data_IF_144698139032
#
_entry.id   IF_144698139032
#
_cell.length_a   1.000
_cell.length_b   1.000
_cell.length_c   1.000
_cell.angle_alpha   90.00
_cell.angle_beta   90.00
_cell.angle_gamma   90.00
#
_symmetry.space_group_name_H-M   'P 1'
#
loop_
_entity.id
_entity.type
_entity.pdbx_description
1 polymer ?
#
# COMPACT_ATOMS: atom_id res chain seq x y z
N UNK A 1 7.04 25.63 24.50
CA UNK A 1 5.66 25.52 22.89
C UNK A 1 4.58 24.56 23.57
N UNK A 2 3.45 25.11 24.10
CA UNK A 2 2.40 24.28 24.30
C UNK A 2 2.11 23.24 23.12
N UNK A 3 2.07 21.99 23.61
CA UNK A 3 1.66 20.94 22.54
C UNK A 3 0.40 20.98 22.19
N UNK A 4 0.11 20.86 20.76
CA UNK A 4 -0.85 21.79 20.49
C UNK A 4 -1.23 19.81 19.59
N UNK A 5 -1.19 18.92 20.98
CA UNK A 5 -2.29 17.76 20.93
C UNK A 5 -3.79 18.06 20.15
N UNK A 6 -4.41 19.22 19.15
CA UNK A 6 -5.60 18.09 18.61
C UNK A 6 -6.12 17.47 18.61
N UNK A 7 -6.68 16.93 19.37
CA UNK A 7 -7.39 15.76 19.11
C UNK A 7 -8.39 16.16 18.30
N UNK A 8 -8.44 15.85 17.12
CA UNK A 8 -9.77 15.47 16.25
C UNK A 8 -10.68 14.63 16.69
N UNK A 9 -11.75 14.83 16.85
CA UNK A 9 -12.77 13.74 17.43
C UNK A 9 -12.37 12.86 16.59
N UNK A 10 -12.22 11.65 17.40
CA UNK A 10 -12.00 10.37 16.48
C UNK A 10 -13.32 10.19 15.48
N UNK A 11 -12.67 9.93 14.50
CA UNK A 11 -13.72 9.55 12.91
C UNK A 11 -13.92 7.88 13.62
N UNK A 12 -15.45 7.86 13.29
CA UNK A 12 -15.90 6.80 13.04
C UNK A 12 -14.92 5.99 12.26
N UNK A 13 -14.56 4.34 12.37
CA UNK A 13 -13.96 3.34 11.73
C UNK A 13 -14.36 3.54 9.72
N UNK A 14 -15.46 4.19 9.67
CA UNK A 14 -15.93 3.88 8.47
C UNK A 14 -15.62 5.24 7.39
N UNK A 15 -15.42 6.40 8.20
CA UNK A 15 -15.27 7.86 8.08
C UNK A 15 -13.62 7.99 8.04
N UNK A 16 -12.86 6.95 8.92
CA UNK A 16 -11.20 7.25 9.61
C UNK A 16 -10.64 6.50 7.86
N UNK A 17 -11.89 5.27 7.04
CA UNK A 17 -11.49 4.36 5.99
C UNK A 17 -11.33 5.27 4.74
N UNK A 18 -12.92 5.54 4.93
CA UNK A 18 -13.10 6.43 3.58
C UNK A 18 -11.84 7.80 3.39
N UNK A 19 -11.58 8.52 4.36
CA UNK A 19 -10.77 9.79 4.57
C UNK A 19 -9.31 9.00 3.91
N UNK A 20 -8.75 7.93 5.11
CA UNK A 20 -7.60 7.46 4.51
C UNK A 20 -7.21 6.68 3.12
N UNK A 21 -8.28 6.67 2.53
CA UNK A 21 -8.42 6.27 1.01
C UNK A 21 -8.61 7.28 0.68
N UNK A 22 -9.11 8.48 0.33
CA UNK A 22 -9.42 9.84 0.03
C UNK A 22 -7.80 10.99 0.00
N UNK A 23 -7.30 10.63 1.34
CA UNK A 23 -6.28 11.60 1.33
C UNK A 23 -4.94 10.97 0.52
N UNK A 24 -4.78 9.36 0.26
CA UNK A 24 -3.96 8.91 -0.77
C UNK A 24 -4.05 9.12 -2.05
N UNK A 25 -5.49 8.90 -2.18
CA UNK A 25 -5.86 9.18 -3.47
C UNK A 25 -5.31 10.55 -3.87
N UNK A 26 -5.88 11.59 -2.79
CA UNK A 26 -5.16 13.46 -3.70
C UNK A 26 -3.85 13.38 -3.47
N UNK A 27 -2.94 12.88 -2.87
CA UNK A 27 -1.90 13.02 -2.21
C UNK A 27 -1.06 12.56 -3.99
N UNK A 28 -1.23 10.58 -4.46
CA UNK A 28 -1.06 10.83 -5.34
C UNK A 28 -1.38 11.51 -6.68
N UNK A 29 -2.62 11.98 -6.93
CA UNK A 29 -2.87 12.66 -7.58
C UNK A 29 -2.15 13.84 -7.83
N UNK A 30 -1.75 14.52 -6.70
CA UNK A 30 -1.07 16.15 -6.61
C UNK A 30 0.41 15.70 -6.80
N UNK A 31 1.39 14.80 -5.95
CA UNK A 31 2.12 14.86 -6.25
C UNK A 31 2.79 14.43 -7.49
N UNK A 32 2.04 13.10 -8.01
CA UNK A 32 2.67 12.52 -9.52
C UNK A 32 2.03 13.84 -10.62
N UNK A 33 1.50 14.20 -9.92
CA UNK A 33 1.36 15.76 -11.38
C UNK A 33 0.21 15.54 -11.85
N UNK A 34 -0.84 14.15 -11.85
CA UNK A 34 -1.97 14.09 -12.58
C UNK A 34 -3.24 14.64 -12.55
N UNK A 35 -3.14 15.72 -11.32
CA UNK A 35 -3.99 16.81 -10.73
C UNK A 35 -3.22 17.77 -10.48
N UNK A 36 -3.41 19.50 -10.66
CA UNK A 36 -2.82 20.64 -9.89
C UNK A 36 -3.66 20.45 -8.79
N UNK A 37 -2.70 20.91 -7.31
CA UNK A 37 -3.19 21.07 -6.51
C UNK A 37 -2.67 23.14 -6.08
N UNK A 38 -4.06 23.70 -5.74
CA UNK A 38 -3.27 24.78 -5.21
C UNK A 38 -3.78 25.09 -4.46
N UNK A 39 -2.38 25.50 -3.58
CA UNK A 39 -2.23 26.12 -1.58
C UNK A 39 -3.41 27.89 -1.72
N UNK A 40 -4.09 27.68 -0.70
CA UNK A 40 -4.42 29.28 -0.77
C UNK A 40 -4.49 28.93 0.52
N UNK A 41 -4.14 30.35 1.44
CA UNK A 41 -3.79 30.04 2.99
C UNK A 41 -4.89 30.83 3.56
N UNK A 42 -5.28 30.38 4.95
CA UNK A 42 -6.55 30.54 5.36
C UNK A 42 -6.02 31.47 6.51
N UNK A 43 -7.09 32.52 6.68
CA UNK A 43 -6.92 33.12 7.82
C UNK A 43 -6.35 32.89 9.17
N UNK A 44 -5.66 33.62 9.76
CA UNK A 44 -5.51 32.83 11.21
C UNK A 44 -6.66 32.64 11.94
N UNK A 45 -6.14 31.43 13.26
CA UNK A 45 -6.82 31.58 14.17
C UNK A 45 -8.38 29.98 14.02
N UNK A 46 -8.05 29.34 12.91
CA UNK A 46 -8.15 28.03 11.99
C UNK A 46 -7.49 27.19 12.40
N UNK A 47 -8.33 25.80 12.93
CA UNK A 47 -7.42 24.37 13.00
C UNK A 47 -6.78 24.07 11.54
N UNK A 48 -7.01 25.05 10.25
CA UNK A 48 -6.14 24.54 9.32
C UNK A 48 -5.43 25.96 8.96
N UNK A 49 -4.02 25.70 8.31
CA UNK A 49 -3.01 26.83 8.17
C UNK A 49 -3.51 26.88 6.43
N UNK A 50 -3.93 26.62 5.81
CA UNK A 50 -4.87 27.00 4.29
C UNK A 50 -5.73 25.60 3.87
N UNK A 51 -5.52 25.42 2.46
CA UNK A 51 -6.26 24.46 1.85
C UNK A 51 -5.68 24.24 0.49
N UNK A 52 -5.93 23.01 0.31
CA UNK A 52 -5.33 22.52 -0.86
C UNK A 52 -6.92 22.29 -2.08
N UNK A 53 -7.02 23.19 -3.36
CA UNK A 53 -7.77 23.08 -4.11
C UNK A 53 -7.31 22.33 -5.01
N UNK A 54 -8.31 20.82 -5.36
CA UNK A 54 -7.09 20.23 -6.24
C UNK A 54 -8.14 20.04 -7.72
N UNK A 55 -7.74 20.52 -8.80
CA UNK A 55 -8.44 20.63 -9.76
C UNK A 55 -8.77 19.57 -10.84
N UNK A 56 -9.56 19.40 -11.64
CA UNK A 56 -9.91 18.39 -12.56
C UNK A 56 -8.64 17.78 -13.81
N UNK A 57 -8.77 16.69 -14.10
CA UNK A 57 -7.35 16.43 -14.85
C UNK A 57 -7.19 17.30 -16.64
N UNK A 58 -8.45 17.64 -16.95
CA UNK A 58 -8.73 18.30 -17.92
C UNK A 58 -8.25 19.65 -17.90
N UNK A 59 -8.72 20.08 -17.12
CA UNK A 59 -8.40 21.14 -16.56
C UNK A 59 -6.89 21.42 -16.16
N UNK A 60 -6.19 20.56 -15.32
CA UNK A 60 -4.90 20.16 -14.78
C UNK A 60 -3.78 19.66 -15.68
N UNK A 61 -4.08 19.47 -16.95
CA UNK A 61 -3.26 18.96 -17.84
C UNK A 61 -3.09 20.12 -19.12
N UNK A 62 -4.17 21.33 -19.32
CA UNK A 62 -3.46 22.45 -19.98
C UNK A 62 -2.56 23.33 -19.08
N UNK A 63 -1.45 24.50 -19.35
CA UNK A 63 -1.01 25.36 -18.53
C UNK A 63 -1.79 26.03 -17.95
N UNK A 64 -1.55 26.79 -16.88
CA UNK A 64 -2.39 27.65 -15.94
C UNK A 64 -2.85 29.24 -16.94
N UNK A 65 -4.57 28.91 -17.26
CA UNK A 65 -4.76 30.05 -17.78
C UNK A 65 -4.66 31.25 -16.79
N UNK A 66 -4.89 32.37 -18.14
CA UNK A 66 -4.67 33.61 -17.54
C UNK A 66 -5.64 34.23 -16.59
N UNK A 67 -4.98 35.09 -15.86
CA UNK A 67 -5.85 35.19 -14.25
C UNK A 67 -7.61 36.08 -14.95
N UNK A 68 -7.73 36.27 -15.78
CA UNK A 68 -9.00 36.52 -16.76
C UNK A 68 -9.93 35.74 -16.84
N UNK A 69 -9.19 34.63 -17.05
CA UNK A 69 -9.68 33.18 -16.70
C UNK A 69 -10.36 32.56 -15.95
N UNK A 70 -11.65 32.46 -15.31
CA UNK A 70 -11.74 32.19 -13.81
C UNK A 70 -11.56 31.22 -13.74
N UNK A 71 -11.60 30.25 -13.02
CA UNK A 71 -11.93 28.69 -12.55
C UNK A 71 -13.23 28.50 -11.57
N UNK A 72 -13.68 27.54 -12.30
CA UNK A 72 -15.00 27.23 -11.67
C UNK A 72 -15.31 26.34 -10.70
N UNK A 73 -16.59 26.23 -10.19
CA UNK A 73 -16.65 25.26 -8.89
C UNK A 73 -16.76 23.72 -10.10
N UNK A 74 -16.90 23.59 -11.51
CA UNK A 74 -16.49 22.77 -12.38
C UNK A 74 -15.49 22.27 -12.38
N UNK A 75 -14.47 22.99 -12.54
CA UNK A 75 -12.91 22.48 -12.73
C UNK A 75 -12.65 21.64 -11.80
N UNK A 76 -12.97 22.19 -10.01
CA UNK A 76 -12.68 21.73 -9.08
C UNK A 76 -13.12 20.65 -8.46
N UNK A 77 -12.21 19.18 -8.33
CA UNK A 77 -12.54 17.87 -7.58
C UNK A 77 -12.65 18.48 -6.01
N UNK A 78 -12.10 18.50 -5.94
CA UNK A 78 -11.97 18.82 -3.78
C UNK A 78 -11.16 19.87 -3.44
N UNK A 79 -11.58 19.77 -2.71
CA UNK A 79 -11.17 21.40 -1.48
C UNK A 79 -10.33 20.59 -0.29
N UNK A 80 -9.30 20.61 0.18
CA UNK A 80 -8.86 20.07 1.38
C UNK A 80 -8.39 20.98 2.27
N UNK A 81 -9.00 20.84 3.72
CA UNK A 81 -8.28 21.70 4.91
C UNK A 81 -6.57 21.46 4.60
N UNK A 82 -5.77 22.02 5.36
CA UNK A 82 -4.23 21.51 5.79
C UNK A 82 -4.12 21.90 7.00
N UNK A 83 -3.48 21.00 7.97
CA UNK A 83 -2.66 21.52 9.11
C UNK A 83 -1.44 21.94 9.15
N UNK A 84 -0.83 22.01 7.69
CA UNK A 84 0.39 22.52 7.42
C UNK A 84 1.13 22.95 5.95
N UNK A 85 2.16 23.53 5.83
CA UNK A 85 2.25 24.32 4.32
C UNK A 85 2.74 23.18 3.80
N UNK A 86 2.14 23.02 2.59
CA UNK A 86 2.81 21.70 1.64
C UNK A 86 3.97 21.85 1.20
N UNK A 87 5.12 21.07 0.43
CA UNK A 87 5.97 21.14 -0.41
C UNK A 87 5.11 21.88 -2.02
N UNK A 88 6.16 23.17 -2.06
CA UNK A 88 5.75 23.48 -3.72
C UNK A 88 6.33 22.95 -4.20
N UNK A 89 6.18 23.37 -5.91
CA UNK A 89 6.48 23.43 -6.80
C UNK A 89 7.79 24.25 -7.03
N UNK A 90 8.71 23.98 -7.39
CA UNK A 90 9.83 25.04 -7.82
C UNK A 90 9.24 26.20 -9.19
N UNK A 91 8.95 25.58 -9.97
CA UNK A 91 8.02 26.30 -11.21
C UNK A 91 6.94 26.16 -11.26
N UNK A 92 5.86 26.29 -10.59
CA UNK A 92 4.84 27.10 -10.25
C UNK A 92 4.25 28.53 -10.88
N UNK A 93 3.30 27.97 -11.99
CA UNK A 93 3.36 29.75 -12.54
C UNK A 93 1.21 30.26 -12.23
N UNK A 94 0.78 29.34 -11.49
CA UNK A 94 -0.67 29.47 -11.38
C UNK A 94 -0.90 30.71 -10.93
N UNK A 95 -1.15 31.99 -11.12
CA UNK A 95 -1.23 33.35 -10.19
C UNK A 95 -2.02 33.54 -9.27
N UNK A 96 -3.16 32.37 -9.60
CA UNK A 96 -4.14 32.22 -7.89
C UNK A 96 -3.47 31.61 -6.75
N UNK A 97 -2.60 31.03 -6.90
CA UNK A 97 -1.61 30.23 -5.69
C UNK A 97 -0.35 29.59 -6.09
N UNK A 98 -0.23 29.35 -4.65
CA UNK A 98 0.93 28.26 -4.89
C UNK A 98 1.03 26.99 -5.38
N UNK A 99 1.46 26.26 -6.59
CA UNK A 99 0.94 24.91 -6.57
C UNK A 99 1.83 23.95 -5.76
N UNK A 100 1.21 22.92 -5.63
CA UNK A 100 1.80 22.11 -4.71
C UNK A 100 2.22 21.00 -5.18
N UNK A 101 3.91 20.96 -4.97
CA UNK A 101 4.61 19.61 -5.25
C UNK A 101 4.78 18.33 -4.80
N UNK A 102 4.52 18.00 -3.66
CA UNK A 102 4.32 17.12 -2.26
C UNK A 102 3.10 17.50 -1.48
N UNK A 103 2.27 16.79 -1.65
CA UNK A 103 0.98 16.58 -0.70
C UNK A 103 0.90 15.28 0.16
N UNK A 104 1.59 15.74 1.30
CA UNK A 104 1.15 14.60 2.66
C UNK A 104 0.25 14.29 2.75
N UNK A 105 -0.59 13.29 2.86
CA UNK A 105 -1.78 12.69 3.75
C UNK A 105 -1.59 13.28 5.07
N UNK A 106 -0.57 13.21 5.35
CA UNK A 106 -0.01 13.43 7.13
C UNK A 106 -0.64 14.88 7.34
N UNK A 107 -0.32 15.92 6.14
CA UNK A 107 -0.56 17.04 6.31
C UNK A 107 -2.48 17.85 6.38
N UNK A 108 -3.39 16.56 5.89
CA UNK A 108 -4.52 16.78 5.33
C UNK A 108 -5.16 16.78 6.96
N UNK A 109 -6.25 17.28 7.05
CA UNK A 109 -7.42 17.60 8.30
C UNK A 109 -8.15 16.55 7.52
N UNK A 110 -8.75 15.32 8.13
CA UNK A 110 -9.57 14.50 8.09
C UNK A 110 -11.46 14.88 7.44
N UNK A 111 -10.69 15.59 6.48
CA UNK A 111 -11.98 15.98 5.74
C UNK A 111 -11.38 16.46 4.56
N UNK A 112 -12.49 16.18 3.66
CA UNK A 112 -12.54 16.59 1.80
C UNK A 112 -13.72 17.37 1.74
N UNK A 113 -13.86 18.34 1.10
CA UNK A 113 -15.02 18.94 0.86
C UNK A 113 -15.29 18.73 -1.02
N UNK A 114 -16.22 19.02 -1.05
CA UNK A 114 -17.03 18.91 -2.54
C UNK A 114 -18.05 19.70 -2.85
N UNK A 115 -18.08 20.61 -4.32
CA UNK A 115 -19.66 21.27 -3.96
C UNK A 115 -20.61 20.14 -4.35
N UNK A 116 -22.16 20.08 -3.64
CA UNK A 116 -22.97 19.56 -3.79
C UNK A 116 -23.54 19.15 -5.27
N UNK A 117 -24.26 18.11 -5.16
CA UNK A 117 -25.05 17.87 -6.84
C UNK A 117 -26.18 17.78 -6.85
N UNK A 118 -27.10 18.03 -5.37
CA UNK A 118 -28.44 18.17 -5.48
C UNK A 118 -29.05 17.97 -3.87
N UNK A 119 -29.54 18.81 -3.21
CA UNK A 119 -30.37 18.28 -1.75
C UNK A 119 -29.50 17.86 -0.82
N UNK A 120 -28.49 18.09 -0.62
CA UNK A 120 -27.35 17.28 0.59
C UNK A 120 -27.92 18.53 1.37
N UNK A 121 -28.41 17.95 3.03
CA UNK A 121 -28.17 18.50 4.50
C UNK A 121 -26.64 19.24 4.76
N UNK A 122 -26.87 20.06 5.77
CA UNK A 122 -26.00 21.02 6.22
C UNK A 122 -24.49 20.48 6.48
N UNK A 123 -23.82 21.23 6.36
CA UNK A 123 -22.35 20.76 6.44
C UNK A 123 -22.17 21.03 8.15
N UNK A 124 -21.24 20.09 8.62
CA UNK A 124 -21.05 19.66 10.32
C UNK A 124 -20.08 21.00 10.49
N UNK A 125 -19.50 21.29 9.26
CA UNK A 125 -18.18 21.99 9.51
C UNK A 125 -18.11 23.55 8.33
N UNK A 126 -19.40 24.21 8.69
CA UNK A 126 -20.48 25.79 8.35
C UNK A 126 -18.64 26.37 8.39
N UNK A 127 -18.21 26.79 9.28
CA UNK A 127 -17.15 27.33 9.35
C UNK A 127 -15.70 27.37 9.04
N UNK A 128 -15.31 26.24 8.19
CA UNK A 128 -14.56 26.04 7.86
C UNK A 128 -14.50 26.02 6.41
N UNK A 129 -15.75 25.53 5.73
CA UNK A 129 -16.52 25.41 4.74
C UNK A 129 -16.50 26.58 4.11
N UNK A 130 -17.12 27.77 5.21
CA UNK A 130 -17.25 29.51 4.58
C UNK A 130 -15.84 29.79 4.56
N UNK A 131 -15.04 29.32 5.31
CA UNK A 131 -13.52 30.08 5.14
C UNK A 131 -12.82 29.72 3.79
N UNK A 132 -12.96 28.42 3.46
CA UNK A 132 -12.48 27.87 2.29
C UNK A 132 -13.09 28.93 0.89
N UNK A 133 -14.59 28.84 0.94
CA UNK A 133 -15.01 29.71 -0.07
C UNK A 133 -14.57 31.28 -0.21
N UNK A 134 -14.30 31.49 0.87
CA UNK A 134 -13.80 32.80 1.22
C UNK A 134 -12.26 33.09 0.73
N UNK A 135 -11.60 32.30 0.90
CA UNK A 135 -10.33 32.12 0.55
C UNK A 135 -10.12 31.50 -1.19
N UNK A 136 -11.02 31.26 -1.57
CA UNK A 136 -11.58 30.98 -2.78
C UNK A 136 -12.40 32.09 -3.53
N UNK A 137 -12.63 33.20 -3.31
CA UNK A 137 -13.07 34.31 -4.31
C UNK A 137 -12.31 35.75 -4.57
N UNK A 138 -10.83 35.00 -4.70
CA UNK A 138 -10.17 35.92 -5.26
C UNK A 138 -9.55 35.99 -6.67
N UNK A 139 -8.82 36.90 -7.67
CA UNK A 139 -9.13 37.12 -8.96
C UNK A 139 -8.55 35.87 -9.60
N UNK A 140 -9.69 35.03 -10.80
CA UNK A 140 -8.87 34.21 -11.06
C UNK A 140 -9.66 33.04 -10.85
N UNK A 141 -10.84 32.92 -9.72
CA UNK A 141 -11.95 32.37 -9.08
C UNK A 141 -14.06 32.93 -9.74
N UNK A 142 -14.71 32.26 -10.21
CA UNK A 142 -15.73 32.25 -10.41
C UNK A 142 -16.89 31.32 -9.83
N UNK A 143 -17.26 31.45 -8.66
CA UNK A 143 -17.73 30.93 -7.71
C UNK A 143 -19.37 31.59 -7.25
N UNK A 144 -19.77 32.09 -7.48
CA UNK A 144 -20.91 32.90 -7.54
C UNK A 144 -22.04 32.04 -7.60
N UNK A 145 -22.18 31.20 -8.78
CA UNK A 145 -23.06 30.60 -8.80
C UNK A 145 -23.13 28.97 -8.19
N UNK A 146 -21.92 28.74 -7.40
CA UNK A 146 -21.12 27.39 -7.16
C UNK A 146 -22.44 26.83 -6.29
N UNK A 147 -23.05 25.11 -5.99
CA UNK A 147 -23.43 24.66 -5.16
C UNK A 147 -23.04 24.76 -3.45
N UNK A 148 -23.58 24.87 -2.36
CA UNK A 148 -22.38 24.86 -1.14
C UNK A 148 -21.73 23.90 -1.28
N UNK A 149 -20.46 24.29 -0.49
CA UNK A 149 -19.49 23.14 0.00
C UNK A 149 -19.96 21.70 0.86
N UNK A 150 -19.90 21.00 0.79
CA UNK A 150 -20.15 19.74 1.60
C UNK A 150 -19.46 18.57 2.20
N UNK A 151 -19.10 18.40 2.96
CA UNK A 151 -18.08 17.07 3.44
C UNK A 151 -18.51 15.90 2.82
N UNK A 152 -17.43 15.79 1.99
CA UNK A 152 -17.17 13.95 0.96
C UNK A 152 -17.28 13.14 1.91
N UNK A 153 -17.88 12.31 2.07
CA UNK A 153 -18.18 10.90 2.75
C UNK A 153 -17.30 9.64 1.84
N UNK A 154 -17.22 9.59 0.57
CA UNK A 154 -16.77 8.59 0.13
C UNK A 154 -15.74 9.51 -0.65
N UNK A 155 -14.42 8.46 -0.85
CA UNK A 155 -13.51 9.04 -2.46
C UNK A 155 -13.90 8.60 -3.54
N UNK A 156 -15.03 7.49 -3.53
CA UNK A 156 -15.72 6.69 -4.83
C UNK A 156 -16.30 8.04 -6.03
N UNK A 157 -17.09 9.32 -5.64
CA UNK A 157 -17.48 9.81 -6.44
C UNK A 157 -16.60 10.89 -6.87
N UNK A 158 -15.61 11.27 -5.73
CA UNK A 158 -14.21 12.01 -6.21
C UNK A 158 -13.78 11.38 -7.40
N UNK A 159 -13.05 10.10 -7.47
CA UNK A 159 -12.43 9.17 -8.35
C UNK A 159 -13.10 9.08 -9.37
N UNK A 160 -14.40 9.09 -9.38
CA UNK A 160 -15.27 8.62 -10.74
C UNK A 160 -15.52 10.01 -11.64
N UNK A 161 -15.75 10.81 -10.39
CA UNK A 161 -15.64 12.46 -11.30
C UNK A 161 -13.98 12.81 -11.96
N UNK A 162 -13.07 12.86 -11.13
CA UNK A 162 -11.62 13.00 -11.97
C UNK A 162 -11.69 11.58 -13.15
N UNK A 163 -11.81 10.55 -12.88
CA UNK A 163 -11.24 9.48 -13.95
C UNK A 163 -12.53 9.67 -15.45
N UNK A 164 -13.32 10.42 -15.35
CA UNK A 164 -14.48 10.93 -16.37
C UNK A 164 -13.91 12.02 -16.87
N UNK A 165 -13.73 13.11 -16.57
CA UNK A 165 -12.40 14.18 -16.54
C UNK A 165 -11.62 13.43 -17.46
N UNK A 166 -10.51 12.75 -17.28
CA UNK A 166 -9.34 12.27 -17.99
C UNK A 166 -10.16 11.18 -19.26
N UNK A 167 -11.07 11.37 -19.01
CA UNK A 167 -11.57 9.91 -20.56
C UNK A 167 -11.20 8.45 -20.51
N UNK A 168 -11.15 8.12 -18.90
CA UNK A 168 -10.58 6.57 -18.77
C UNK A 168 -11.53 6.14 -19.17
N UNK A 169 -11.46 4.94 -19.57
CA UNK A 169 -11.96 3.94 -20.21
C UNK A 169 -12.63 3.08 -19.10
N UNK A 170 -14.36 2.84 -19.82
CA UNK A 170 -14.90 2.67 -18.33
C UNK A 170 -14.66 1.70 -17.80
N UNK A 171 -14.35 0.69 -18.40
CA UNK A 171 -13.61 -0.32 -17.53
C UNK A 171 -12.58 -0.58 -16.56
N UNK A 172 -12.01 0.17 -16.98
CA UNK A 172 -10.47 0.69 -16.01
C UNK A 172 -10.96 1.31 -14.96
N UNK A 173 -12.03 2.29 -15.11
CA UNK A 173 -12.56 3.13 -14.49
C UNK A 173 -13.10 2.49 -13.03
N UNK A 174 -14.30 1.42 -13.23
CA UNK A 174 -14.82 0.57 -12.78
C UNK A 174 -13.70 -0.22 -11.64
N UNK A 175 -12.36 -1.14 -12.44
CA UNK A 175 -11.45 -1.67 -11.77
C UNK A 175 -10.67 -0.94 -10.85
N UNK A 176 -10.70 0.03 -11.10
CA UNK A 176 -10.13 0.92 -9.86
C UNK A 176 -11.20 1.56 -8.51
N UNK A 177 -12.26 1.91 -9.46
CA UNK A 177 -13.24 1.90 -8.36
C UNK A 177 -13.67 0.84 -7.31
N UNK A 178 -13.66 -0.81 -8.01
CA UNK A 178 -13.58 -2.00 -6.93
C UNK A 178 -12.04 -2.15 -5.95
N UNK A 179 -11.17 -1.54 -6.17
CA UNK A 179 -10.06 -1.40 -5.99
C UNK A 179 -10.03 -0.41 -4.52
N UNK A 180 -10.61 0.99 -4.55
CA UNK A 180 -10.67 1.62 -3.50
C UNK A 180 -12.16 1.05 -2.77
N UNK A 181 -13.20 0.50 -3.02
CA UNK A 181 -14.12 -0.26 -1.93
C UNK A 181 -13.70 -1.18 -1.36
N UNK A 182 -12.43 -1.89 -2.15
CA UNK A 182 -11.58 -2.91 -1.16
C UNK A 182 -10.78 -2.00 -0.20
N UNK A 183 -10.06 -1.42 -0.90
CA UNK A 183 -9.31 -0.35 0.52
C UNK A 183 -10.22 0.14 1.74
N UNK A 184 -11.33 0.77 1.29
CA UNK A 184 -12.33 0.99 2.01
C UNK A 184 -12.79 0.15 3.25
N UNK A 185 -12.65 -1.03 2.51
CA UNK A 185 -13.62 -2.11 3.39
C UNK A 185 -12.55 -3.03 4.40
N UNK A 186 -11.36 -2.63 3.92
CA UNK A 186 -10.45 -3.50 4.72
C UNK A 186 -9.88 -2.73 5.76
N UNK A 187 -9.81 -1.56 5.16
CA UNK A 187 -9.27 0.11 6.11
C UNK A 187 -10.55 -0.61 7.84
N UNK A 188 -11.68 -0.21 7.46
CA UNK A 188 -12.59 -0.05 8.42
C UNK A 188 -12.56 -1.23 9.08
N UNK A 189 -12.30 -2.39 8.35
CA UNK A 189 -12.24 -3.62 9.37
C UNK A 189 -10.88 -3.44 10.46
N UNK A 190 -9.93 -3.17 9.57
CA UNK A 190 -8.58 -3.07 10.21
C UNK A 190 -8.89 -1.60 11.89
N UNK A 191 -9.29 -0.90 11.71
CA UNK A 191 -9.95 0.56 12.30
C UNK A 191 -11.23 -0.06 13.73
N UNK A 192 -11.54 -1.18 13.48
CA UNK A 192 -12.60 -1.61 13.73
C UNK A 192 -11.92 -3.43 14.77
N UNK A 193 -10.91 -3.48 14.15
CA UNK A 193 -9.92 -4.46 14.99
C UNK A 193 -8.88 -3.97 15.22
N UNK A 194 -8.20 -3.07 15.85
CA UNK A 194 -7.17 -2.88 15.64
C UNK A 194 -5.97 -3.30 16.70
N UNK A 195 -4.67 -3.74 15.70
CA UNK A 195 -3.46 -4.61 16.26
C UNK A 195 -3.20 -3.71 17.61
N UNK A 196 -2.77 -4.61 18.57
CA UNK A 196 -1.86 -4.12 19.59
C UNK A 196 -0.92 -4.02 18.86
N UNK A 197 -0.83 -2.04 19.86
CA UNK A 197 0.95 -1.27 19.94
C UNK A 197 2.26 -2.18 20.39
N UNK A 198 2.74 -2.59 19.33
CA UNK A 198 4.06 -3.08 19.62
C UNK A 198 4.55 -2.34 20.53
N UNK A 199 5.63 -3.06 21.43
CA UNK A 199 6.27 -2.31 22.75
C UNK A 199 7.45 -2.49 22.13
N UNK A 200 8.54 -1.49 22.78
CA UNK A 200 10.37 -1.73 22.19
C UNK A 200 10.46 -3.08 22.90
N UNK A 201 10.31 -4.10 23.75
CA UNK A 201 10.54 -5.47 23.76
C UNK A 201 10.25 -6.90 23.10
N UNK A 202 9.01 -6.28 22.35
CA UNK A 202 8.43 -6.96 20.69
C UNK A 202 9.09 -7.38 20.04
N UNK A 203 9.07 -8.30 19.46
CA UNK A 203 10.14 -8.75 17.99
C UNK A 203 9.41 -8.16 16.86
N UNK A 204 10.49 -8.63 15.75
CA UNK A 204 10.52 -7.21 15.05
C UNK A 204 9.13 -7.49 13.86
N UNK A 205 8.42 -9.03 13.96
CA UNK A 205 7.66 -9.62 13.53
C UNK A 205 6.02 -8.60 13.80
N UNK A 206 6.17 -8.65 15.82
CA UNK A 206 4.96 -8.01 16.17
C UNK A 206 5.19 -6.80 15.30
N UNK A 207 6.17 -5.96 14.97
CA UNK A 207 6.20 -4.43 14.46
C UNK A 207 5.95 -4.37 13.15
N UNK A 208 6.12 -5.65 12.13
CA UNK A 208 5.76 -6.19 10.46
C UNK A 208 4.08 -6.15 11.08
N UNK A 209 3.17 -6.65 11.88
CA UNK A 209 1.69 -7.03 11.59
C UNK A 209 0.90 -6.32 12.61
N UNK A 210 1.81 -5.25 13.63
CA UNK A 210 1.23 -4.32 14.11
C UNK A 210 0.55 -3.44 13.42
N UNK A 211 1.14 -3.58 11.80
CA UNK A 211 0.46 -2.01 10.67
C UNK A 211 -0.78 -2.58 10.31
N UNK A 212 -1.73 -1.72 10.76
CA UNK A 212 -3.30 -1.65 10.81
C UNK A 212 -3.81 -1.91 9.18
N UNK A 213 -2.69 -1.88 8.41
CA UNK A 213 -2.87 -2.87 7.20
C UNK A 213 -2.48 -3.91 6.65
N UNK A 214 -2.78 -4.95 7.55
CA UNK A 214 -2.07 -6.17 7.36
C UNK A 214 -3.49 -7.20 6.89
N UNK A 215 -2.75 -8.26 6.55
CA UNK A 215 -3.84 -9.09 6.14
C UNK A 215 -3.32 -10.94 6.97
N UNK A 216 -4.80 -11.46 7.80
CA UNK A 216 -4.65 -12.89 8.15
C UNK A 216 -3.61 -13.63 7.55
N UNK A 217 -2.96 -14.59 8.15
CA UNK A 217 -1.85 -15.44 8.20
C UNK A 217 -2.76 -16.64 7.47
N UNK A 218 -2.10 -16.87 6.50
CA UNK A 218 -2.61 -18.39 5.91
C UNK A 218 -1.42 -19.17 6.03
N UNK A 219 -1.06 -20.27 5.54
CA UNK A 219 -0.57 -21.32 6.42
C UNK A 219 0.43 -21.45 4.20
N UNK A 220 1.55 -21.81 4.80
CA UNK A 220 2.11 -22.63 3.52
C UNK A 220 2.14 -23.58 3.06
N UNK A 221 2.30 -24.02 1.90
CA UNK A 221 1.19 -25.16 1.25
C UNK A 221 2.63 -25.64 -0.09
N UNK A 222 2.40 -26.60 0.02
CA UNK A 222 3.43 -27.34 -0.95
C UNK A 222 3.16 -27.87 -2.47
N UNK A 223 3.55 -27.87 -3.38
CA UNK A 223 3.58 -28.48 -4.44
C UNK A 223 4.85 -29.38 -5.19
N UNK A 224 4.53 -30.36 -6.11
CA UNK A 224 5.23 -30.75 -6.72
C UNK A 224 5.15 -30.61 -8.20
N UNK A 225 6.10 -30.21 -9.04
CA UNK A 225 6.68 -29.69 -10.48
C UNK A 225 7.27 -30.25 -10.86
N UNK A 226 7.11 -31.13 -12.42
CA UNK A 226 8.17 -31.51 -13.20
C UNK A 226 8.83 -30.77 -13.35
N UNK A 227 10.65 -31.07 -12.99
CA UNK A 227 11.81 -30.44 -12.75
C UNK A 227 11.87 -30.00 -14.59
N UNK A 228 11.84 -30.14 -15.63
CA UNK A 228 11.66 -30.00 -16.62
C UNK A 228 11.03 -28.55 -16.83
N UNK A 229 9.67 -28.48 -15.94
CA UNK A 229 9.00 -27.29 -16.01
C UNK A 229 9.19 -25.90 -15.78
N UNK A 230 10.07 -26.49 -14.87
CA UNK A 230 11.14 -25.21 -14.00
C UNK A 230 12.39 -24.56 -14.27
N UNK A 231 12.22 -23.52 -14.13
CA UNK A 231 13.68 -22.93 -13.82
C UNK A 231 14.35 -22.25 -12.66
N UNK A 232 15.19 -23.10 -12.60
CA UNK A 232 15.70 -23.28 -10.92
C UNK A 232 17.15 -22.60 -10.56
N UNK A 233 17.12 -21.20 -9.91
CA UNK A 233 18.43 -20.24 -10.29
C UNK A 233 19.09 -20.16 -8.49
N UNK A 234 20.41 -20.83 -8.52
CA UNK A 234 21.28 -21.56 -7.51
C UNK A 234 20.34 -22.90 -6.80
N UNK A 235 21.23 -23.05 -5.55
CA UNK A 235 20.69 -24.44 -4.90
C UNK A 235 19.45 -24.22 -3.96
N UNK A 236 18.29 -24.12 -5.08
CA UNK A 236 16.92 -23.72 -4.49
C UNK A 236 16.44 -25.21 -3.22
N UNK A 237 16.73 -26.36 -3.61
CA UNK A 237 16.39 -28.24 -3.62
C UNK A 237 17.39 -27.77 -1.75
N UNK A 238 18.73 -27.50 -1.87
CA UNK A 238 18.99 -27.46 -0.57
C UNK A 238 18.28 -26.02 -0.01
N UNK A 239 17.86 -25.23 -0.11
CA UNK A 239 17.28 -24.77 0.92
C UNK A 239 15.53 -24.98 1.38
N UNK A 240 14.62 -26.19 0.48
CA UNK A 240 14.16 -26.30 0.62
C UNK A 240 13.77 -28.08 1.67
N UNK A 241 14.88 -28.29 2.10
CA UNK A 241 15.03 -29.75 2.37
C UNK A 241 14.45 -29.02 4.09
N UNK A 242 14.94 -28.40 4.82
CA UNK A 242 14.16 -27.96 5.97
C UNK A 242 12.64 -28.03 6.18
N UNK A 243 12.34 -27.44 5.00
CA UNK A 243 10.41 -26.88 4.75
C UNK A 243 9.55 -28.33 4.52
N UNK A 244 10.25 -29.10 3.76
CA UNK A 244 9.71 -30.79 3.47
C UNK A 244 9.76 -31.79 4.66
N UNK A 245 11.31 -31.59 5.46
CA UNK A 245 10.69 -32.09 6.78
C UNK A 245 9.89 -31.98 8.15
N UNK A 246 9.54 -30.44 7.94
CA UNK A 246 8.97 -30.06 9.05
C UNK A 246 7.58 -30.61 7.97
N UNK A 247 7.22 -30.05 7.01
CA UNK A 247 6.07 -30.48 6.60
C UNK A 247 5.80 -32.08 6.53
N UNK A 248 6.70 -33.15 6.29
CA UNK A 248 6.58 -34.19 6.64
C UNK A 248 6.12 -34.37 7.83
N UNK A 249 7.01 -34.39 9.00
CA UNK A 249 6.54 -34.40 10.39
C UNK A 249 5.07 -33.43 10.52
N UNK A 250 5.39 -32.22 10.49
CA UNK A 250 3.27 -32.00 10.39
C UNK A 250 2.25 -33.17 10.05
N UNK A 251 2.06 -33.69 9.24
CA UNK A 251 1.65 -34.51 8.56
C UNK A 251 1.34 -36.30 9.09
N UNK A 252 2.44 -36.24 9.82
CA UNK A 252 2.94 -37.55 10.10
C UNK A 252 3.13 -38.51 9.57
N UNK A 253 3.54 -38.48 8.26
CA UNK A 253 4.38 -39.49 6.76
C UNK A 253 4.96 -38.11 6.41
N UNK A 254 5.64 -38.98 5.24
CA UNK A 254 6.88 -38.53 3.98
C UNK A 254 5.84 -37.91 3.02
N UNK A 255 6.69 -36.98 2.49
CA UNK A 255 5.96 -36.01 1.59
C UNK A 255 6.23 -36.99 0.31
N UNK A 256 5.15 -37.11 -0.38
CA UNK A 256 5.39 -38.28 -1.40
C UNK A 256 5.97 -37.81 -2.76
N UNK A 257 6.73 -37.09 -3.21
CA UNK A 257 7.44 -36.42 -4.20
C UNK A 257 7.63 -37.42 -5.37
N UNK A 258 6.39 -37.57 -6.05
CA UNK A 258 7.21 -38.17 -7.58
C UNK A 258 8.81 -38.31 -7.90
N UNK A 259 8.97 -39.02 -8.67
CA UNK A 259 10.78 -39.08 -9.41
C UNK A 259 10.65 -38.00 -10.01
N UNK A 260 11.76 -37.01 -10.58
CA UNK A 260 11.95 -35.97 -11.76
C UNK A 260 11.34 -34.98 -11.30
N UNK A 261 10.49 -34.81 -9.70
CA UNK A 261 9.67 -33.32 -9.45
C UNK A 261 10.70 -32.53 -8.08
N UNK A 262 10.12 -31.15 -8.66
CA UNK A 262 10.67 -30.51 -7.56
C UNK A 262 9.41 -30.06 -6.63
N UNK A 263 10.04 -30.13 -5.20
CA UNK A 263 8.88 -29.20 -4.61
C UNK A 263 8.99 -27.67 -4.48
N UNK A 264 7.81 -26.75 -4.51
CA UNK A 264 7.79 -25.72 -4.43
C UNK A 264 6.86 -25.42 -3.32
N UNK A 265 7.66 -24.80 -2.41
CA UNK A 265 6.76 -23.70 -1.41
C UNK A 265 5.99 -22.61 -2.25
N UNK A 266 4.54 -22.92 -1.70
CA UNK A 266 3.45 -22.11 -1.97
C UNK A 266 2.84 -21.48 -0.82
N UNK A 267 1.57 -20.09 -1.06
CA UNK A 267 0.74 -19.49 -0.06
C UNK A 267 -0.66 -20.46 -0.65
N UNK A 268 -0.85 -20.86 0.72
CA UNK A 268 -2.72 -21.54 0.39
C UNK A 268 -3.17 -20.90 -0.58
N UNK A 269 -3.54 -19.33 -0.83
CA UNK A 269 -4.37 -19.06 -1.87
C UNK A 269 -4.02 -18.76 -3.16
N UNK A 270 -2.82 -19.58 -3.20
CA UNK A 270 -2.36 -19.92 -4.79
C UNK A 270 -2.25 -21.35 -5.08
N UNK A 271 -3.02 -22.03 -4.23
CA UNK A 271 -3.28 -23.13 -4.75
C UNK A 271 -4.40 -23.55 -5.39
N UNK A 272 -5.36 -23.08 -5.49
CA UNK A 272 -6.66 -22.87 -6.76
C UNK A 272 -5.71 -22.24 -8.04
N UNK A 273 -4.71 -21.12 -8.19
CA UNK A 273 -4.57 -20.85 -9.20
C UNK A 273 -3.67 -21.52 -10.10
N UNK A 274 -2.70 -22.46 -9.27
CA UNK A 274 -1.94 -23.38 -9.52
C UNK A 274 -2.56 -24.57 -10.35
N UNK A 275 -3.38 -25.24 -9.50
CA UNK A 275 -4.49 -26.18 -10.23
C UNK A 275 -5.41 -25.48 -11.71
N UNK A 276 -5.30 -24.35 -11.50
CA UNK A 276 -5.87 -24.14 -12.67
C UNK A 276 -5.59 -23.70 -14.16
N UNK A 277 -4.22 -23.44 -13.59
CA UNK A 277 -2.63 -22.98 -14.87
C UNK A 277 -2.28 -23.82 -14.67
N UNK A 278 -1.54 -24.78 -14.04
CA UNK A 278 -0.78 -26.00 -14.14
C UNK A 278 -1.33 -27.49 -13.94
N UNK A 279 -1.51 -28.03 -15.06
CA UNK A 279 -2.57 -29.66 -14.72
C UNK A 279 -1.32 -30.46 -14.66
N UNK A 280 -0.15 -30.28 -14.79
CA UNK A 280 0.81 -31.07 -14.45
C UNK A 280 1.35 -30.70 -13.00
N UNK A 281 1.49 -29.47 -12.16
CA UNK A 281 1.76 -30.17 -10.77
C UNK A 281 0.44 -30.63 -10.04
N UNK A 282 1.08 -30.91 -9.15
CA UNK A 282 0.68 -31.96 -8.33
C UNK A 282 0.45 -31.13 -6.67
N UNK A 283 -0.56 -30.96 -6.50
CA UNK A 283 -0.95 -29.92 -5.26
C UNK A 283 -1.25 -30.90 -4.26
N UNK A 284 -0.66 -30.90 -2.92
CA UNK A 284 -0.44 -32.04 -1.89
C UNK A 284 -1.49 -31.81 -1.25
N UNK A 285 -1.94 -32.70 -0.24
CA UNK A 285 -3.26 -32.38 0.97
C UNK A 285 -2.62 -31.36 2.01
N UNK A 286 -3.63 -30.83 2.38
CA UNK A 286 -3.99 -29.98 3.26
C UNK A 286 -2.65 -30.11 4.86
N UNK A 287 -3.00 -31.41 4.57
CA UNK A 287 -2.40 -32.18 6.06
C UNK A 287 -0.78 -31.83 5.73
N UNK A 288 0.10 -31.51 4.47
CA UNK A 288 0.91 -31.20 4.73
C UNK A 288 1.33 -29.91 4.29
N UNK A 289 1.48 -28.98 5.43
CA UNK A 289 0.89 -27.54 5.62
C UNK A 289 2.18 -27.09 6.86
N UNK A 290 2.54 -25.99 6.53
CA UNK A 290 3.63 -25.27 7.90
C UNK A 290 2.57 -23.71 8.25
N UNK A 291 2.62 -23.00 9.50
CA UNK A 291 2.65 -21.96 10.19
C UNK A 291 3.33 -20.72 9.60
N UNK A 292 3.30 -20.03 8.72
CA UNK A 292 3.83 -18.76 8.63
C UNK A 292 3.37 -17.11 8.90
N UNK A 293 4.34 -16.31 8.98
CA UNK A 293 4.05 -15.29 9.53
C UNK A 293 4.17 -14.33 8.58
N UNK A 294 3.28 -13.82 7.89
CA UNK A 294 3.45 -12.74 6.85
C UNK A 294 3.83 -11.27 7.69
N UNK A 295 5.04 -10.92 6.45
CA UNK A 295 5.12 -9.57 6.68
C UNK A 295 4.57 -8.54 5.81
N UNK A 296 4.66 -7.32 6.18
CA UNK A 296 3.67 -6.28 5.15
C UNK A 296 2.92 -6.21 3.65
N UNK A 297 4.29 -7.72 3.03
CA UNK A 297 3.56 -7.68 1.44
C UNK A 297 2.85 -8.78 1.50
N UNK A 298 2.31 -9.89 2.76
CA UNK A 298 1.11 -10.93 2.46
C UNK A 298 2.24 -11.92 1.84
N UNK A 299 3.01 -11.64 0.86
CA UNK A 299 4.01 -12.66 0.45
C UNK A 299 5.72 -12.83 0.68
N UNK A 300 5.62 -11.71 1.37
CA UNK A 300 7.03 -12.78 2.09
C UNK A 300 6.90 -13.18 3.55
N UNK A 301 7.46 -14.19 4.00
CA UNK A 301 6.79 -14.86 4.82
C UNK A 301 7.91 -15.45 5.96
N UNK A 302 7.96 -15.43 6.90
CA UNK A 302 8.89 -16.13 7.90
C UNK A 302 8.17 -17.35 8.30
N UNK A 303 9.20 -17.92 8.61
CA UNK A 303 8.54 -20.20 8.52
C UNK A 303 9.24 -20.12 10.51
N UNK A 304 8.71 -20.11 11.02
CA UNK A 304 9.22 -20.21 12.61
C UNK A 304 9.52 -21.39 12.84
N UNK A 305 9.01 -22.67 11.91
CA UNK A 305 9.53 -24.13 12.41
C UNK A 305 10.21 -24.67 11.66
N UNK A 306 10.94 -24.03 10.59
CA UNK A 306 11.55 -24.60 9.72
C UNK A 306 12.79 -23.73 9.61
N UNK A 307 12.54 -22.38 9.33
CA UNK A 307 13.78 -21.45 9.09
C UNK A 307 13.69 -20.60 9.95
N UNK A 308 15.07 -20.23 10.68
CA UNK A 308 16.00 -19.82 11.79
C UNK A 308 16.65 -18.47 10.84
N UNK A 309 17.42 -18.56 9.88
CA UNK A 309 17.94 -16.94 9.43
C UNK A 309 17.38 -17.25 8.15
N UNK A 310 16.38 -17.70 7.74
CA UNK A 310 15.66 -17.50 6.41
C UNK A 310 14.43 -17.17 6.06
N UNK A 311 13.87 -16.62 5.24
CA UNK A 311 12.10 -16.22 4.64
C UNK A 311 11.71 -16.40 3.38
N UNK A 312 10.82 -16.68 2.80
CA UNK A 312 10.06 -17.08 1.92
C UNK A 312 9.68 -15.67 1.50
N UNK A 313 9.91 -15.14 -0.58
CA UNK A 313 8.56 -14.71 -0.51
C UNK A 313 7.96 -15.17 -1.94
N UNK A 314 6.54 -15.50 -1.76
CA UNK A 314 5.65 -16.42 -2.68
C UNK A 314 4.76 -15.58 -3.52
N UNK A 315 4.44 -16.19 -4.49
CA UNK A 315 3.77 -16.11 -5.70
C UNK A 315 2.32 -15.96 -4.91
N UNK A 316 1.27 -15.10 -5.06
CA UNK A 316 -0.12 -14.74 -4.65
C UNK A 316 -0.39 -13.75 -5.68
N UNK A 317 -1.48 -14.95 -5.93
CA UNK A 317 -2.73 -14.02 -7.68
C UNK A 317 -3.80 -13.03 -6.71
N UNK A 318 -3.06 -12.20 -5.94
CA UNK A 318 -3.75 -11.10 -5.30
C UNK A 318 -3.61 -9.80 -5.71
N UNK A 319 -4.66 -9.10 -6.29
CA UNK A 319 -4.38 -7.87 -6.59
C UNK A 319 -3.86 -6.84 -5.21
N UNK A 320 -2.83 -5.71 -5.25
CA UNK A 320 -2.81 -5.11 -4.21
C UNK A 320 -1.71 -3.82 -4.93
N UNK A 321 -2.79 -2.86 -4.97
CA UNK A 321 -2.51 -1.64 -5.31
C UNK A 321 -1.87 -1.52 -6.47
N UNK A 322 -3.43 -2.03 -7.31
CA UNK A 322 -2.97 -2.54 -8.79
C UNK A 322 -1.95 -3.25 -9.51
N UNK A 323 -1.41 -4.21 -8.47
CA UNK A 323 -0.66 -4.80 -9.14
C UNK A 323 -0.41 -6.01 -8.63
N UNK A 324 -0.62 -7.10 -9.12
CA UNK A 324 -0.59 -8.17 -8.80
C UNK A 324 0.07 -9.08 -8.40
N UNK A 325 0.11 -9.72 -6.62
CA UNK A 325 1.62 -9.89 -6.15
C UNK A 325 2.23 -11.63 -6.28
N UNK A 326 2.44 -11.76 -7.58
CA UNK A 326 3.19 -12.70 -7.91
C UNK A 326 4.34 -12.00 -8.32
N UNK A 327 5.41 -13.35 -8.90
CA UNK A 327 6.91 -13.38 -8.94
C UNK A 327 7.19 -13.61 -10.26
N UNK A 328 7.58 -12.35 -11.27
CA UNK A 328 7.74 -12.84 -12.66
C UNK A 328 9.39 -13.43 -12.33
N UNK A 329 9.24 -14.31 -13.64
CA UNK A 329 10.57 -14.85 -14.54
C UNK A 329 11.73 -14.40 -14.01
N UNK A 330 11.34 -12.77 -14.78
CA UNK A 330 12.61 -12.14 -14.62
C UNK A 330 13.24 -11.62 -13.17
N UNK A 331 12.35 -11.47 -12.69
CA UNK A 331 12.60 -11.19 -10.54
C UNK A 331 13.67 -12.29 -10.58
N UNK A 332 12.47 -13.52 -10.38
CA UNK A 332 13.25 -14.90 -9.87
C UNK A 332 14.61 -15.26 -10.69
N UNK A 333 14.49 -14.68 -12.05
CA UNK A 333 16.29 -15.32 -12.16
C UNK A 333 17.41 -14.29 -11.82
N UNK A 334 16.74 -13.10 -11.67
CA UNK A 334 17.87 -12.15 -11.50
C UNK A 334 18.17 -11.38 -10.08
N UNK A 335 16.83 -11.95 -8.95
CA UNK A 335 17.17 -11.67 -7.59
C UNK A 335 18.37 -12.26 -7.17
N UNK A 336 18.70 -13.68 -7.16
CA UNK A 336 19.52 -14.60 -6.69
C UNK A 336 21.41 -13.89 -7.57
N UNK A 337 20.94 -13.17 -8.68
CA UNK A 337 22.28 -13.15 -9.48
C UNK A 337 22.98 -11.63 -8.82
N UNK A 338 21.81 -11.10 -8.85
CA UNK A 338 22.29 -9.60 -8.17
C UNK A 338 22.49 -9.51 -6.84
N UNK A 339 22.29 -10.39 -5.87
CA UNK A 339 22.38 -10.99 -4.82
C UNK A 339 23.79 -11.64 -4.81
N UNK A 340 24.39 -12.15 -5.27
CA UNK A 340 25.62 -13.03 -5.37
C UNK A 340 26.98 -12.23 -6.28
N UNK A 341 26.40 -11.29 -7.30
CA UNK A 341 27.07 -10.72 -8.51
C UNK A 341 27.49 -9.28 -7.83
N UNK A 342 26.09 -8.43 -7.59
CA UNK A 342 26.28 -6.99 -7.57
C UNK A 342 26.33 -6.60 -5.97
N UNK A 343 25.79 -7.05 -5.24
CA UNK A 343 26.28 -6.77 -3.57
C UNK A 343 26.91 -7.15 -3.12
N UNK A 344 28.07 -7.85 -3.50
CA UNK A 344 29.66 -7.90 -2.92
C UNK A 344 30.62 -7.12 -3.44
N UNK A 345 30.15 -6.28 -5.02
CA UNK A 345 30.85 -5.25 -5.38
C UNK A 345 30.18 -3.55 -5.17
N UNK A 346 29.21 -3.76 -4.42
CA UNK A 346 28.90 -2.85 -4.02
C UNK A 346 29.60 -1.59 -2.81
N UNK A 347 29.97 -0.30 -3.19
CA UNK A 347 31.09 -0.33 -1.85
C UNK A 347 29.89 0.59 -0.93
N UNK A 348 29.92 -0.11 -0.04
CA UNK A 348 29.27 0.61 1.15
C UNK A 348 29.86 -0.09 2.57
N UNK A 349 29.37 1.01 3.84
CA UNK A 349 29.46 0.62 5.26
C UNK A 349 28.71 -0.79 5.71
N UNK A 350 29.42 -2.08 5.75
CA UNK A 350 28.58 -3.09 6.22
C UNK A 350 28.14 -2.98 7.46
N UNK A 351 28.86 -2.49 8.39
CA UNK A 351 28.38 -2.11 9.89
C UNK A 351 27.50 -1.58 9.77
N UNK A 352 26.46 -0.53 8.69
CA UNK A 352 25.62 0.40 8.88
C UNK A 352 24.77 -0.28 8.08
N UNK A 353 25.34 -0.91 6.79
CA UNK A 353 23.98 -1.03 6.17
C UNK A 353 23.77 -2.73 6.14
N UNK A 354 23.30 -3.54 5.92
CA UNK A 354 23.14 -5.18 5.73
C UNK A 354 21.99 -5.20 4.38
N UNK A 355 22.14 -5.67 3.42
CA UNK A 355 21.23 -6.51 2.22
C UNK A 355 20.93 -7.76 2.87
N UNK A 356 19.35 -8.18 3.03
CA UNK A 356 18.65 -9.24 3.12
C UNK A 356 18.58 -9.77 1.98
N UNK A 357 20.03 -10.55 1.19
CA UNK A 357 19.60 -11.09 0.20
C UNK A 357 19.31 -12.62 -0.27
N UNK A 358 18.61 -12.40 -1.23
CA UNK A 358 17.91 -13.53 -2.35
C UNK A 358 18.88 -14.70 -2.81
N UNK A 359 18.69 -15.85 -2.36
CA UNK A 359 19.86 -16.70 -2.04
C UNK A 359 19.57 -17.74 -3.64
N UNK A 360 18.70 -18.24 -3.69
CA UNK A 360 18.01 -19.31 -4.87
C UNK A 360 16.42 -18.56 -5.30
N UNK A 361 16.27 -19.46 -6.34
CA UNK A 361 14.56 -18.95 -6.48
C UNK A 361 14.11 -20.39 -7.31
N UNK A 362 13.29 -20.52 -7.72
CA UNK A 362 12.46 -20.97 -8.94
C UNK A 362 11.28 -20.49 -9.17
N UNK A 363 10.83 -20.98 -10.77
CA UNK A 363 9.88 -19.84 -11.43
C UNK A 363 9.04 -21.13 -12.40
N UNK A 364 8.06 -21.32 -12.68
CA UNK A 364 7.58 -21.89 -13.65
C UNK A 364 8.42 -21.31 -15.38
N UNK A 365 8.39 -22.36 -16.31
CA UNK A 365 9.08 -22.26 -17.70
C UNK A 365 7.71 -22.20 -18.76
N UNK A 366 6.36 -21.51 -18.28
CA UNK A 366 5.12 -21.78 -18.88
C UNK A 366 5.67 -20.48 -20.04
N UNK A 367 4.98 -21.06 -21.37
CA UNK A 367 5.86 -20.01 -22.55
C UNK A 367 4.94 -18.62 -22.57
N UNK A 368 3.56 -18.01 -21.82
CA UNK A 368 3.17 -17.15 -21.24
C UNK A 368 3.91 -17.01 -19.61
N UNK A 369 4.64 -15.79 -19.64
CA UNK A 369 5.21 -15.05 -18.49
C UNK A 369 4.25 -15.05 -17.21
N UNK A 370 3.19 -14.28 -18.02
CA UNK A 370 1.92 -13.91 -17.33
C UNK A 370 1.22 -15.04 -16.29
N UNK A 371 1.41 -16.29 -16.99
CA UNK A 371 0.99 -17.24 -16.12
C UNK A 371 2.07 -18.10 -15.72
N UNK A 372 2.82 -17.99 -15.79
CA UNK A 372 4.09 -18.55 -15.57
C UNK A 372 4.66 -18.11 -13.62
N UNK A 373 4.62 -17.13 -13.61
CA UNK A 373 4.49 -15.59 -12.54
C UNK A 373 3.86 -16.39 -11.24
N UNK A 374 2.47 -17.47 -11.40
CA UNK A 374 2.07 -17.70 -10.52
C UNK A 374 2.05 -19.16 -9.86
N UNK A 375 3.19 -19.09 -10.58
CA UNK A 375 4.70 -20.66 -9.41
C UNK A 375 5.70 -20.41 -9.51
N UNK A 376 6.37 -19.58 -8.62
CA UNK A 376 7.55 -19.20 -8.23
C UNK A 376 7.73 -19.21 -7.02
N UNK A 377 8.51 -18.98 -6.10
CA UNK A 377 9.47 -18.89 -4.80
C UNK A 377 10.80 -18.49 -4.74
N UNK A 378 10.96 -17.56 -3.54
CA UNK A 378 12.30 -16.89 -4.14
C UNK A 378 12.63 -17.34 -2.14
N UNK A 379 14.01 -17.69 -2.07
CA UNK A 379 14.64 -17.91 -0.69
C UNK A 379 15.50 -17.03 -0.24
N UNK A 380 14.93 -16.43 0.72
CA UNK A 380 16.04 -15.01 0.97
C UNK A 380 16.45 -15.05 2.45
N UNK A 381 17.27 -14.27 2.60
CA UNK A 381 18.46 -14.17 4.15
C UNK A 381 17.03 -13.58 5.01
N UNK A 382 16.69 -13.46 6.27
CA UNK A 382 15.60 -12.59 7.29
C UNK A 382 16.85 -12.45 8.43
N UNK A 383 17.74 -11.62 8.05
CA UNK A 383 18.15 -10.93 9.65
C UNK A 383 17.23 -10.66 11.00
N UNK A 384 15.88 -9.91 10.46
CA UNK A 384 15.13 -9.94 11.69
C UNK A 384 14.60 -11.01 12.36
N UNK A 385 14.86 -12.12 12.05
CA UNK A 385 14.91 -13.69 12.89
C UNK A 385 15.06 -13.65 13.87
N UNK A 386 17.05 -13.51 13.93
CA UNK A 386 18.26 -13.43 14.76
C UNK A 386 18.26 -12.35 15.44
N UNK A 387 18.05 -11.14 15.09
CA UNK A 387 18.42 -9.59 15.58
C UNK A 387 18.22 -9.79 17.07
N UNK A 388 17.42 -10.37 17.31
CA UNK A 388 17.54 -10.33 18.75
C UNK A 388 18.58 -11.03 19.72
N UNK A 389 19.21 -12.04 18.70
CA UNK A 389 20.06 -12.83 19.13
C UNK A 389 21.56 -12.57 19.43
N UNK A 390 21.33 -11.54 18.51
CA UNK A 390 22.79 -10.50 18.68
C UNK A 390 22.03 -9.24 19.70
N UNK A 391 21.56 -9.33 20.14
CA UNK A 391 21.05 -7.76 21.39
C UNK A 391 20.69 -6.72 20.45
N UNK A 392 20.18 -6.96 19.15
CA UNK A 392 19.59 -5.80 18.28
C UNK A 392 18.12 -5.70 18.31
N UNK A 393 17.35 -4.71 18.30
CA UNK A 393 15.56 -4.50 17.83
C UNK A 393 15.74 -4.28 15.89
N UNK A 394 15.06 -5.07 15.36
CA UNK A 394 15.06 -4.12 13.70
C UNK A 394 13.19 -3.65 13.96
N UNK A 395 12.89 -2.82 13.36
CA UNK A 395 11.84 -2.47 13.50
C UNK A 395 11.59 -1.50 12.29
N UNK A 396 10.43 -1.84 11.35
CA UNK A 396 10.01 -2.11 10.23
C UNK A 396 9.58 -0.18 9.79
N UNK A 397 10.36 0.24 9.22
CA UNK A 397 10.46 1.69 9.04
C UNK A 397 8.93 2.31 8.99
N UNK A 398 8.06 1.45 8.62
CA UNK A 398 6.46 2.42 8.20
C UNK A 398 5.84 2.45 9.42
N UNK A 399 6.44 1.20 10.22
CA UNK A 399 5.66 1.73 11.56
C UNK A 399 6.20 3.19 12.51
N UNK A 400 7.16 3.41 12.26
CA UNK A 400 7.08 4.96 12.79
C UNK A 400 6.55 6.13 12.48
N UNK A 401 5.37 5.82 11.76
CA UNK A 401 4.60 6.55 11.32
C UNK A 401 2.81 5.79 11.56
N UNK A 402 2.84 4.88 12.05
CA UNK A 402 1.59 4.09 12.15
C UNK A 402 1.16 4.68 13.57
N UNK A 403 -0.17 4.92 13.35
CA UNK A 403 -0.99 5.21 14.56
C UNK A 403 -2.55 4.68 14.34
N UNK A 404 -3.21 4.42 15.19
CA UNK A 404 -4.47 3.83 15.90
C UNK A 404 -4.56 2.59 16.54
N UNK A 405 -3.60 2.28 16.97
CA UNK A 405 -3.28 0.80 17.43
C UNK A 405 -4.37 0.61 18.49
N UNK A 406 -5.03 -0.58 19.34
CA UNK A 406 -5.24 -0.63 20.28
C UNK A 406 -4.69 -0.31 21.91
N UNK A 407 -5.33 0.67 22.47
CA UNK A 407 -5.06 0.55 23.97
C UNK A 407 -3.78 1.66 24.16
N UNK A 408 -3.75 1.99 25.48
CA UNK A 408 -3.16 3.34 25.51
C UNK A 408 -2.02 4.14 25.26
N UNK A 409 -1.56 5.38 24.37
CA UNK A 409 -1.28 5.97 23.74
C UNK A 409 -1.33 5.12 22.17
N UNK A 410 -2.03 4.08 21.53
CA UNK A 410 -2.08 3.94 20.55
C UNK A 410 -2.53 4.79 19.05
N UNK A 411 -2.79 6.05 19.83
CA UNK A 411 -3.51 7.10 18.98
C UNK A 411 -2.23 8.16 18.05
N UNK A 412 -0.40 7.96 19.45
CA UNK A 412 0.35 8.04 18.98
C UNK A 412 1.22 7.37 17.64
N UNK A 413 2.56 8.18 17.50
CA UNK A 413 3.19 6.75 16.21
C UNK A 413 3.76 5.98 17.08
N UNK A 414 4.29 5.13 16.76
CA UNK A 414 5.12 4.09 17.35
C UNK A 414 6.18 4.36 18.13
#
# INVERSE_FOLDING_TARGET
MPSRTLQFPELAPADRAAFGTAARLFSCLVTESLARGIYLKLADGLDASGICVVLLADVSARPPPDIATAYTASDIVAIIPLRDVPVFKHDGTDPRGQEIGLLDPMDMLPLVFEFATDGSESNEHVILATAALKAITGPGWDLSTAPPLVASRSPLPLWEKFGRSMKIKETILKDITAEFESSILWQKHSFENPPVAPQWPSPSIDWEQSIVEGHPTHPLRFVAVPRENLKITNDFEKYTVPLIAAASASAGEELPVPENFVVVPVHELQTAHIQAKFPDVVVFPPAFYLPILGQQSIRSVVVPNAYHELSLKLGVGIKLTSAVRTISPASAYLGPRFSAQVVPALTMDRNIITVARELASVVHTHPDGEIAKHCAAIIREAHENTSEERGERLIVCTSLVESGHAGKGGHLPA
#
